data_IF_639736432415
#
_entry.id   IF_639736432415
#
_cell.length_a   1.000
_cell.length_b   1.000
_cell.length_c   1.000
_cell.angle_alpha   90.00
_cell.angle_beta   90.00
_cell.angle_gamma   90.00
#
_symmetry.space_group_name_H-M   'P 1'
#
loop_
_entity.id
_entity.type
_entity.pdbx_description
1 polymer ?
#
# COMPACT_ATOMS: atom_id res chain seq x y z
N UNK A 1 52.56 -23.87 20.88
CA UNK A 1 51.20 -23.60 21.27
C UNK A 1 50.76 -22.42 21.52
N UNK A 2 51.24 -21.33 21.51
CA UNK A 2 50.49 -19.84 21.55
C UNK A 2 50.35 -19.68 20.35
N UNK A 3 50.76 -19.97 19.37
CA UNK A 3 50.66 -19.11 17.67
C UNK A 3 49.01 -19.78 17.21
N UNK A 4 48.60 -21.30 17.82
CA UNK A 4 47.45 -21.68 17.34
C UNK A 4 46.02 -20.78 18.67
N UNK A 5 46.67 -20.82 19.59
CA UNK A 5 45.38 -19.91 20.33
C UNK A 5 45.06 -18.39 20.03
N UNK A 6 46.25 -18.16 19.41
CA UNK A 6 45.85 -16.57 18.50
C UNK A 6 45.04 -16.83 17.60
N UNK A 7 45.09 -17.42 16.25
CA UNK A 7 44.46 -18.02 15.61
C UNK A 7 42.92 -18.46 15.72
N UNK A 8 42.68 -18.84 16.95
CA UNK A 8 41.27 -19.66 17.29
C UNK A 8 40.75 -18.07 17.89
N UNK A 9 41.26 -17.26 18.07
CA UNK A 9 40.87 -16.33 18.56
C UNK A 9 40.60 -14.96 17.69
N UNK A 10 41.33 -15.29 16.63
CA UNK A 10 40.81 -13.79 15.15
C UNK A 10 39.65 -14.81 14.88
N UNK A 11 39.56 -16.42 14.74
CA UNK A 11 38.72 -17.05 13.71
C UNK A 11 37.37 -17.12 14.56
N UNK A 12 36.95 -16.96 15.72
CA UNK A 12 36.18 -16.97 17.19
C UNK A 12 35.66 -15.07 16.87
N UNK A 13 36.57 -14.09 16.44
CA UNK A 13 36.26 -12.68 15.98
C UNK A 13 35.28 -12.52 14.58
N UNK A 14 35.46 -13.27 13.78
CA UNK A 14 35.05 -13.62 12.51
C UNK A 14 33.82 -13.91 12.21
N UNK A 15 33.24 -14.74 13.36
CA UNK A 15 31.98 -15.59 13.70
C UNK A 15 31.01 -14.72 14.16
N UNK A 16 31.66 -13.49 15.02
CA UNK A 16 30.66 -12.46 15.64
C UNK A 16 30.02 -11.23 14.75
N UNK A 17 30.73 -11.41 13.10
CA UNK A 17 30.17 -10.07 12.23
C UNK A 17 29.60 -10.35 11.38
N UNK A 18 28.71 -11.59 11.70
CA UNK A 18 27.52 -12.13 10.69
C UNK A 18 26.24 -12.21 11.22
N UNK A 19 25.51 -10.62 11.44
CA UNK A 19 24.62 -10.87 11.93
C UNK A 19 23.78 -9.19 11.81
N UNK A 20 23.93 -9.23 10.38
CA UNK A 20 22.86 -7.62 9.89
C UNK A 20 21.78 -7.37 10.64
N UNK A 21 21.68 -7.04 11.78
CA UNK A 21 19.93 -6.59 12.18
C UNK A 21 19.09 -6.06 11.26
N UNK A 22 18.72 -6.88 10.18
CA UNK A 22 17.39 -5.95 9.29
C UNK A 22 16.14 -6.13 9.90
N UNK A 23 16.22 -7.09 10.44
CA UNK A 23 14.56 -7.48 10.82
C UNK A 23 14.37 -6.41 12.10
N UNK A 24 15.50 -5.95 12.99
CA UNK A 24 14.75 -4.95 14.07
C UNK A 24 14.31 -3.36 13.44
N UNK A 25 15.08 -2.91 12.14
CA UNK A 25 14.54 -1.77 11.97
C UNK A 25 12.83 -1.72 11.27
N UNK A 26 12.41 -2.80 10.32
CA UNK A 26 11.33 -3.31 9.58
C UNK A 26 10.47 -3.17 10.93
N UNK A 27 10.65 -3.93 11.71
CA UNK A 27 9.87 -4.02 12.95
C UNK A 27 9.39 -2.75 13.79
N UNK A 28 10.83 -1.98 14.01
CA UNK A 28 10.42 -0.93 14.76
C UNK A 28 9.91 0.22 14.04
N UNK A 29 9.45 0.25 12.88
CA UNK A 29 8.99 1.37 11.83
C UNK A 29 7.11 0.35 11.89
N UNK A 30 7.46 -0.57 11.47
CA UNK A 30 5.71 -1.09 12.05
C UNK A 30 5.33 -0.92 13.07
N UNK A 31 6.36 -1.56 14.32
CA UNK A 31 5.19 -1.20 16.06
C UNK A 31 5.37 0.50 16.27
N UNK A 32 5.76 1.51 15.56
CA UNK A 32 5.58 3.13 15.47
C UNK A 32 4.55 3.15 14.94
N UNK A 33 3.93 2.67 13.34
CA UNK A 33 2.85 2.52 12.67
C UNK A 33 1.74 2.33 13.37
N UNK A 34 1.69 0.99 14.21
CA UNK A 34 0.80 0.81 14.74
C UNK A 34 0.27 1.27 16.25
N UNK A 35 1.13 1.89 16.73
CA UNK A 35 1.46 2.75 17.53
C UNK A 35 0.25 3.83 17.74
N UNK A 36 0.61 4.41 16.22
CA UNK A 36 -0.12 5.90 15.72
C UNK A 36 -1.15 5.03 15.11
N UNK A 37 -1.80 4.20 14.66
CA UNK A 37 -2.90 2.99 14.18
C UNK A 37 -3.39 2.33 14.68
N UNK A 38 -3.52 2.51 16.46
CA UNK A 38 -4.62 1.01 17.33
C UNK A 38 -5.42 0.12 15.93
N UNK A 39 -6.25 0.38 14.82
CA UNK A 39 -7.06 0.13 14.18
C UNK A 39 -6.78 -0.47 13.42
N UNK A 40 -4.97 -0.82 13.18
CA UNK A 40 -4.46 -2.00 12.62
C UNK A 40 -4.46 -3.40 13.64
N UNK A 41 -4.70 -3.27 14.58
CA UNK A 41 -4.88 -4.53 15.43
C UNK A 41 -5.95 -4.73 15.86
N UNK A 42 -6.59 -5.37 15.07
CA UNK A 42 -8.11 -5.62 15.27
C UNK A 42 -8.46 -6.61 16.06
N UNK A 43 -7.56 -7.44 16.73
CA UNK A 43 -7.65 -8.15 18.14
C UNK A 43 -6.39 -7.71 18.61
N UNK A 44 -7.12 -7.47 20.48
CA UNK A 44 -6.00 -7.09 21.61
C UNK A 44 -5.49 -8.45 22.42
N UNK A 45 -6.52 -9.46 22.03
CA UNK A 45 -6.53 -10.70 22.74
C UNK A 45 -5.55 -11.47 22.56
N UNK A 46 -4.79 -11.64 21.05
CA UNK A 46 -3.53 -12.88 20.52
C UNK A 46 -2.39 -11.97 21.20
N UNK A 47 -1.54 -11.86 21.98
CA UNK A 47 -0.10 -11.86 22.71
C UNK A 47 0.22 -12.64 21.28
N UNK A 48 0.91 -11.87 20.67
CA UNK A 48 1.88 -12.39 19.46
C UNK A 48 1.38 -12.29 17.76
N UNK A 49 0.15 -11.37 17.58
CA UNK A 49 -0.22 -11.51 16.06
C UNK A 49 0.83 -10.39 15.46
N UNK A 50 1.95 -10.33 15.80
CA UNK A 50 3.27 -9.92 14.34
C UNK A 50 2.68 -10.16 13.23
N UNK A 51 2.39 -8.67 12.74
CA UNK A 51 2.90 -8.30 11.46
C UNK A 51 3.83 -9.44 10.44
N UNK A 52 3.54 -10.44 9.58
CA UNK A 52 4.16 -11.34 8.41
C UNK A 52 4.15 -10.75 7.05
N UNK A 53 5.53 -10.75 7.21
CA UNK A 53 5.72 -10.79 6.37
C UNK A 53 5.38 -11.55 4.44
N UNK A 54 4.30 -10.99 3.93
CA UNK A 54 4.04 -11.54 2.67
C UNK A 54 4.71 -11.50 1.40
N UNK A 55 5.14 -10.71 0.98
CA UNK A 55 5.95 -10.61 -0.09
C UNK A 55 7.01 -9.23 -0.28
N UNK A 56 8.00 -9.38 -0.60
CA UNK A 56 9.18 -8.05 -0.66
C UNK A 56 9.32 -8.34 -2.56
N UNK A 57 9.98 -6.75 -2.73
CA UNK A 57 9.90 -6.57 -4.22
C UNK A 57 11.46 -5.64 -3.65
N UNK A 58 12.43 -5.97 -4.50
CA UNK A 58 13.93 -5.49 -4.65
C UNK A 58 14.07 -4.59 -5.85
N UNK A 59 14.29 -3.45 -6.05
CA UNK A 59 14.78 -2.59 -6.64
C UNK A 59 16.22 -2.00 -7.06
N UNK A 60 17.13 -2.95 -7.15
CA UNK A 60 18.34 -2.83 -6.95
C UNK A 60 18.90 -1.85 -7.60
N UNK A 61 18.35 -1.36 -8.63
CA UNK A 61 19.07 0.16 -9.68
C UNK A 61 18.86 1.04 -8.59
N UNK A 62 17.53 1.32 -7.80
CA UNK A 62 17.27 2.59 -6.92
C UNK A 62 18.03 2.35 -5.43
N UNK A 63 18.29 0.98 -5.20
CA UNK A 63 18.68 0.80 -3.90
C UNK A 63 17.74 0.68 -2.80
N UNK A 64 16.45 0.14 -3.39
CA UNK A 64 15.19 0.27 -2.70
C UNK A 64 14.25 -1.06 -2.61
N UNK A 65 13.90 -1.27 -1.13
CA UNK A 65 12.90 -2.37 -1.29
C UNK A 65 11.70 -2.14 -0.85
N UNK A 66 10.59 -2.69 -0.95
CA UNK A 66 9.40 -2.86 -1.02
C UNK A 66 8.55 -3.84 -0.38
N UNK A 67 7.95 -3.52 1.05
CA UNK A 67 7.36 -5.01 1.48
C UNK A 67 6.45 -5.15 1.91
N UNK A 68 5.35 -5.71 2.33
CA UNK A 68 4.15 -6.14 2.45
C UNK A 68 3.86 -6.96 3.31
N UNK A 69 3.41 -6.37 4.34
CA UNK A 69 3.52 -7.47 5.43
C UNK A 69 1.96 -7.42 6.07
N UNK A 70 1.12 -8.68 6.38
CA UNK A 70 -0.55 -8.90 6.41
C UNK A 70 -0.66 -9.21 8.15
N UNK A 71 -1.60 -9.43 8.10
CA UNK A 71 -1.85 -9.90 9.70
C UNK A 71 -2.63 -11.54 9.12
N UNK A 72 -2.08 -12.47 10.29
CA UNK A 72 -1.91 -13.66 9.89
C UNK A 72 -3.79 -14.34 9.45
N UNK A 73 -3.20 -15.58 8.36
CA UNK A 73 -4.69 -15.48 7.75
C UNK A 73 -5.81 -15.76 8.36
N UNK A 74 -5.72 -16.40 9.73
CA UNK A 74 -7.16 -16.73 10.38
C UNK A 74 -7.85 -15.61 10.82
N UNK A 75 -7.72 -14.40 10.63
CA UNK A 75 -8.03 -13.15 10.80
C UNK A 75 -9.50 -12.46 9.54
N UNK A 76 -10.67 -12.25 10.24
CA UNK A 76 -11.40 -11.46 9.41
C UNK A 76 -10.88 -9.85 8.90
N UNK A 77 -11.36 -9.29 7.90
CA UNK A 77 -10.38 -8.03 7.79
C UNK A 77 -9.00 -7.91 8.10
N UNK A 78 -8.71 -8.67 7.46
CA UNK A 78 -7.07 -8.66 7.46
C UNK A 78 -6.55 -7.19 7.25
N UNK A 79 -5.64 -6.91 7.91
CA UNK A 79 -5.08 -5.31 7.76
C UNK A 79 -3.31 -5.96 7.20
N UNK A 80 -3.09 -5.15 6.62
CA UNK A 80 -1.60 -5.00 6.00
C UNK A 80 -1.14 -3.47 5.85
N UNK A 81 0.29 -3.66 6.06
CA UNK A 81 1.35 -2.77 6.08
C UNK A 81 2.92 -2.82 5.09
N UNK A 82 2.55 -1.84 4.14
CA UNK A 82 3.51 -1.63 3.22
C UNK A 82 5.02 -0.87 3.67
N UNK A 83 6.03 -1.16 3.64
CA UNK A 83 7.08 -0.86 4.40
C UNK A 83 8.12 -0.56 2.69
N UNK A 84 8.44 0.51 3.02
CA UNK A 84 9.18 1.19 2.24
C UNK A 84 10.69 1.20 2.84
N UNK A 85 11.96 0.72 2.10
CA UNK A 85 12.96 0.64 2.43
C UNK A 85 14.13 1.16 1.83
N UNK A 86 14.49 2.47 2.10
CA UNK A 86 15.91 3.28 1.53
C UNK A 86 17.28 3.16 1.72
N UNK A 87 18.04 2.32 0.69
CA UNK A 87 19.60 1.87 0.75
C UNK A 87 19.65 0.98 2.30
N UNK A 88 18.39 0.24 2.93
CA UNK A 88 18.85 -0.30 3.62
C UNK A 88 18.87 0.18 5.03
N UNK A 89 18.51 1.61 4.86
CA UNK A 89 19.06 2.47 6.36
C UNK A 89 17.92 2.98 6.36
N UNK A 90 16.76 3.61 5.65
CA UNK A 90 15.30 4.60 6.01
C UNK A 90 14.16 3.62 5.88
N UNK A 91 13.53 3.54 6.38
CA UNK A 91 12.38 2.65 6.73
C UNK A 91 10.75 3.82 6.89
N UNK A 92 10.15 3.45 6.07
CA UNK A 92 8.73 4.24 6.21
C UNK A 92 7.72 3.37 6.05
N UNK A 93 6.51 3.19 6.61
CA UNK A 93 5.49 2.06 6.88
C UNK A 93 4.35 3.05 6.52
N UNK A 94 3.52 2.05 5.62
CA UNK A 94 2.11 3.19 5.35
C UNK A 94 0.86 1.94 5.52
N UNK A 95 -0.10 2.53 6.37
CA UNK A 95 -0.72 1.86 6.36
C UNK A 95 -1.95 1.73 5.66
N UNK A 96 -2.08 -0.44 4.80
CA UNK A 96 -2.91 -0.49 3.73
C UNK A 96 -4.05 -1.32 4.46
N UNK A 97 -4.94 -0.18 4.96
CA UNK A 97 -6.43 -0.89 5.15
C UNK A 97 -7.28 -1.28 4.47
N UNK A 98 -8.08 -2.40 5.12
CA UNK A 98 -9.25 -2.96 4.20
C UNK A 98 -10.36 -1.93 4.05
N UNK A 99 -11.31 -2.10 2.50
CA UNK A 99 -12.37 -1.28 2.31
C UNK A 99 -13.36 -1.06 3.51
N UNK A 100 -13.04 -1.05 5.08
CA UNK A 100 -14.12 -0.96 5.90
C UNK A 100 -13.76 0.29 6.47
N UNK A 101 -12.35 0.66 6.61
CA UNK A 101 -11.89 2.24 6.56
C UNK A 101 -12.25 3.19 5.64
N UNK A 102 -13.49 3.59 5.00
CA UNK A 102 -13.61 4.40 3.64
C UNK A 102 -13.35 6.13 3.58
N UNK A 103 -13.14 6.58 4.99
CA UNK A 103 -12.62 7.83 5.09
C UNK A 103 -11.23 7.92 5.05
N UNK A 104 -9.96 6.85 5.32
CA UNK A 104 -8.92 6.63 5.05
C UNK A 104 -8.73 6.70 3.68
N UNK A 105 -9.83 5.86 2.91
CA UNK A 105 -9.24 5.63 1.56
C UNK A 105 -10.23 6.97 0.56
N UNK A 106 -11.06 7.68 1.41
CA UNK A 106 -11.59 8.93 0.65
C UNK A 106 -12.01 8.51 -0.41
N UNK A 107 -12.98 7.59 -0.32
CA UNK A 107 -13.81 7.14 -1.53
C UNK A 107 -15.13 8.05 -1.90
N UNK A 108 -15.32 8.78 -3.28
CA UNK A 108 -15.97 9.83 -3.56
C UNK A 108 -17.25 9.88 -3.13
N UNK A 109 -17.74 8.59 -3.14
CA UNK A 109 -19.34 8.48 -3.02
C UNK A 109 -19.84 7.88 -2.02
N UNK A 110 -19.02 7.55 -1.75
CA UNK A 110 -19.03 6.36 0.16
C UNK A 110 -19.39 7.55 1.36
N UNK A 111 -20.20 7.39 2.20
CA UNK A 111 -20.27 7.92 3.63
C UNK A 111 -19.60 6.75 4.43
N UNK A 112 -18.78 7.24 5.23
CA UNK A 112 -17.67 6.58 6.65
C UNK A 112 -18.92 5.88 7.58
N UNK A 113 -18.73 4.55 7.18
CA UNK A 113 -19.44 3.64 8.54
C UNK A 113 -19.73 4.10 9.92
N UNK A 114 -21.37 4.33 10.18
CA UNK A 114 -21.43 5.32 11.83
C UNK A 114 -20.35 4.30 12.85
N UNK A 115 -20.00 3.24 12.80
CA UNK A 115 -20.01 2.23 14.14
C UNK A 115 -18.30 2.03 13.81
N UNK A 116 -17.77 2.30 12.62
CA UNK A 116 -16.15 2.18 12.47
C UNK A 116 -15.19 3.27 12.48
N UNK A 117 -14.14 3.32 13.63
CA UNK A 117 -13.47 4.29 13.83
C UNK A 117 -13.26 5.07 12.73
N UNK A 118 -13.07 6.44 12.73
CA UNK A 118 -12.36 7.29 12.11
C UNK A 118 -10.22 6.82 12.25
N UNK A 119 -10.26 7.33 11.10
CA UNK A 119 -8.71 7.52 10.85
C UNK A 119 -8.34 8.81 10.85
N UNK A 120 -7.78 9.37 11.44
CA UNK A 120 -7.07 10.72 11.50
C UNK A 120 -5.64 11.31 10.53
N UNK A 121 -5.94 10.08 9.10
CA UNK A 121 -5.60 10.46 7.95
C UNK A 121 -5.80 9.54 6.51
N UNK A 122 -5.26 9.99 5.33
CA UNK A 122 -5.99 9.31 4.43
C UNK A 122 -4.84 8.63 3.84
N UNK A 123 -4.89 8.02 3.04
CA UNK A 123 -3.84 6.97 1.86
C UNK A 123 -2.97 7.82 1.30
N UNK A 124 -2.98 8.92 0.51
CA UNK A 124 -2.90 10.48 0.07
C UNK A 124 -1.59 10.57 0.86
N UNK A 125 -1.93 10.74 2.22
CA UNK A 125 -1.08 12.08 3.50
C UNK A 125 -0.17 10.62 3.55
N UNK A 126 -0.35 9.29 4.40
CA UNK A 126 0.21 8.42 4.47
C UNK A 126 1.32 8.23 3.26
N UNK A 127 0.80 7.99 2.01
CA UNK A 127 1.90 7.65 0.84
C UNK A 127 2.90 8.62 0.91
N UNK A 128 2.25 10.19 0.75
CA UNK A 128 3.24 11.26 0.74
C UNK A 128 4.29 11.13 1.72
N UNK A 129 3.82 10.99 2.81
CA UNK A 129 4.72 10.88 4.09
C UNK A 129 5.89 10.26 3.97
N UNK A 130 5.08 8.84 3.89
CA UNK A 130 6.48 7.50 3.08
C UNK A 130 7.39 7.94 2.35
N UNK A 131 7.22 8.60 1.41
CA UNK A 131 7.65 9.20 0.24
C UNK A 131 8.83 10.62 0.69
N UNK A 132 9.20 11.02 1.65
CA UNK A 132 9.69 12.03 2.51
C UNK A 132 11.19 10.94 2.36
N UNK A 133 11.70 9.81 2.83
CA UNK A 133 12.38 9.10 3.36
C UNK A 133 13.73 9.08 1.94
N UNK A 134 13.52 9.32 0.82
CA UNK A 134 14.17 9.67 -0.59
C UNK A 134 14.92 10.96 0.18
N UNK A 135 16.11 11.26 -0.45
CA UNK A 135 17.09 12.46 0.22
C UNK A 135 16.70 13.25 -0.87
N UNK A 136 16.32 14.80 -0.53
CA UNK A 136 16.36 15.87 -1.61
C UNK A 136 17.16 15.29 -2.57
N UNK A 137 17.07 15.26 -3.83
CA UNK A 137 17.93 15.03 -4.44
C UNK A 137 17.91 16.65 -5.35
N UNK A 138 19.50 17.18 -5.39
CA UNK A 138 19.94 18.15 -6.24
C UNK A 138 18.79 18.54 -7.19
N UNK A 139 18.79 17.62 -7.82
CA UNK A 139 17.87 17.48 -9.02
C UNK A 139 15.98 16.39 -9.00
N UNK A 140 15.27 17.88 -8.97
CA UNK A 140 13.95 17.99 -9.06
C UNK A 140 13.70 16.66 -10.45
N UNK A 141 13.85 16.49 -11.34
CA UNK A 141 13.42 15.44 -12.45
C UNK A 141 14.00 14.01 -11.81
N UNK A 142 15.50 13.92 -11.01
CA UNK A 142 15.65 12.35 -10.84
C UNK A 142 14.68 12.05 -9.11
N UNK A 143 14.46 13.38 -8.32
CA UNK A 143 13.37 12.98 -7.43
C UNK A 143 12.09 12.56 -7.95
N UNK A 144 11.27 12.98 -9.16
CA UNK A 144 10.16 12.76 -9.23
C UNK A 144 10.47 10.86 -10.36
N UNK A 145 11.29 10.65 -10.82
CA UNK A 145 11.54 9.60 -11.62
C UNK A 145 11.62 8.28 -10.58
N UNK A 146 12.25 8.40 -9.77
CA UNK A 146 12.34 7.81 -8.12
C UNK A 146 11.00 7.60 -7.53
N UNK A 147 10.58 8.59 -7.40
CA UNK A 147 9.60 7.88 -6.47
C UNK A 147 8.25 7.74 -7.39
N UNK A 148 8.69 8.14 -8.76
CA UNK A 148 7.69 7.49 -10.05
C UNK A 148 7.72 5.70 -9.94
N UNK A 149 8.91 5.55 -9.66
CA UNK A 149 9.31 4.28 -9.78
C UNK A 149 8.78 3.68 -9.19
N UNK A 150 9.29 3.72 -7.79
CA UNK A 150 8.84 2.89 -6.18
C UNK A 150 7.16 3.20 -6.05
N UNK A 151 6.27 4.14 -6.86
CA UNK A 151 5.17 3.80 -6.65
C UNK A 151 4.20 3.13 -7.34
N UNK A 152 5.27 3.40 -9.12
CA UNK A 152 4.54 2.04 -9.97
C UNK A 152 5.35 0.71 -9.40
N UNK A 153 6.58 0.01 -9.03
CA UNK A 153 6.81 -1.02 -8.58
C UNK A 153 5.46 -1.06 -7.28
N UNK A 154 5.54 -0.86 -6.39
CA UNK A 154 4.72 -0.87 -5.56
C UNK A 154 3.14 -1.24 -5.63
N UNK A 155 2.28 -0.83 -7.05
CA UNK A 155 1.26 -0.69 -7.60
C UNK A 155 1.37 -1.68 -8.44
N UNK A 156 2.05 -2.11 -9.07
CA UNK A 156 2.07 -3.36 -9.79
C UNK A 156 2.68 -4.37 -9.31
N UNK A 157 3.65 -4.79 -8.98
CA UNK A 157 4.79 -5.19 -8.49
C UNK A 157 4.33 -5.86 -7.39
N UNK A 158 4.18 -5.07 -6.42
CA UNK A 158 4.02 -5.48 -4.41
C UNK A 158 1.95 -5.85 -5.05
N UNK A 159 1.50 -4.91 -5.04
CA UNK A 159 -0.21 -4.61 -4.88
C UNK A 159 -0.38 -5.81 -6.61
N UNK A 160 0.26 -6.26 -7.05
CA UNK A 160 -0.50 -6.36 -8.36
C UNK A 160 -1.70 -5.95 -9.14
N UNK A 161 -1.50 -4.77 -9.51
CA UNK A 161 -2.49 -3.98 -9.56
C UNK A 161 -2.28 -4.20 -11.44
N UNK A 162 -3.40 -3.86 -11.84
CA UNK A 162 -3.46 -3.68 -13.32
C UNK A 162 -3.97 -2.10 -13.92
N UNK A 163 -2.61 -1.48 -14.90
CA UNK A 163 -3.21 -0.59 -15.31
C UNK A 163 -4.40 -0.29 -16.33
N UNK A 164 -5.08 0.24 -15.85
CA UNK A 164 -6.45 0.57 -16.95
C UNK A 164 -6.32 2.06 -17.96
N UNK A 165 -6.52 1.55 -18.78
CA UNK A 165 -6.25 2.21 -20.14
C UNK A 165 -7.99 2.56 -20.39
N UNK A 166 -8.33 3.75 -21.29
CA UNK A 166 -9.83 4.14 -21.54
C UNK A 166 -10.03 3.25 -22.12
N UNK A 167 -10.10 2.00 -23.20
CA UNK A 167 -10.87 1.38 -23.37
C UNK A 167 -11.15 0.37 -22.75
N UNK A 168 -10.36 -0.03 -21.29
CA UNK A 168 -10.46 -0.89 -20.54
C UNK A 168 -11.80 -0.53 -19.64
N UNK A 169 -12.86 -0.05 -20.40
CA UNK A 169 -14.37 0.56 -19.25
C UNK A 169 -15.07 -0.86 -19.00
N UNK A 170 -14.87 -1.81 -19.82
CA UNK A 170 -15.15 -2.69 -19.04
C UNK A 170 -14.94 -3.94 -17.57
N UNK A 171 -13.91 -3.32 -17.60
CA UNK A 171 -12.86 -3.59 -16.56
C UNK A 171 -13.28 -3.09 -15.47
N UNK A 172 -14.09 -1.98 -15.37
CA UNK A 172 -14.15 -1.16 -14.54
C UNK A 172 -15.98 -1.61 -14.21
N UNK A 173 -16.98 -1.99 -15.15
CA UNK A 173 -18.13 -2.44 -14.74
C UNK A 173 -17.62 -3.76 -14.21
N UNK A 174 -16.96 -4.79 -14.16
CA UNK A 174 -16.22 -6.18 -13.90
C UNK A 174 -17.13 -5.60 -12.79
N UNK A 175 -17.93 -7.60 -12.30
CA UNK A 175 -18.55 -7.81 -10.69
C UNK A 175 -17.06 -8.56 -10.14
N UNK A 176 -16.87 -7.77 -9.11
CA UNK A 176 -16.03 -8.67 -8.32
C UNK A 176 -17.13 -8.65 -6.92
N UNK A 177 -16.86 -10.30 -6.59
CA UNK A 177 -17.67 -10.71 -5.86
C UNK A 177 -17.35 -10.04 -4.21
N UNK A 178 -18.21 -9.67 -3.17
CA UNK A 178 -17.51 -9.69 -2.09
C UNK A 178 -17.27 -10.29 -0.84
N UNK A 179 -16.55 -10.07 -0.07
CA UNK A 179 -15.62 -10.78 0.87
C UNK A 179 -16.17 -9.77 2.28
N UNK A 180 -15.65 -10.79 3.27
CA UNK A 180 -15.74 -10.30 4.58
C UNK A 180 -15.84 -8.48 4.72
N UNK A 181 -14.91 -7.67 4.10
CA UNK A 181 -15.06 -6.94 3.94
C UNK A 181 -15.34 -5.51 3.47
N UNK A 182 -16.88 -6.12 3.07
CA UNK A 182 -17.31 -5.39 1.79
C UNK A 182 -18.81 -5.61 2.61
N UNK A 183 -19.53 -4.25 3.02
CA UNK A 183 -20.96 -3.95 2.95
C UNK A 183 -21.81 -4.96 1.80
N UNK A 184 -22.93 -5.78 1.98
CA UNK A 184 -23.93 -5.58 0.93
C UNK A 184 -24.76 -4.83 0.25
N UNK A 185 -24.53 -4.53 -0.96
CA UNK A 185 -25.49 -3.63 -1.36
C UNK A 185 -26.51 -3.90 -2.69
N UNK A 186 -27.08 -3.35 -2.66
CA UNK A 186 -28.22 -3.42 -3.82
C UNK A 186 -27.82 -3.81 -5.15
N UNK A 187 -27.96 -4.09 -6.13
CA UNK A 187 -27.02 -3.89 -7.42
C UNK A 187 -27.24 -2.65 -7.82
N UNK A 188 -27.90 -2.24 -7.90
CA UNK A 188 -28.43 -0.55 -8.71
C UNK A 188 -27.66 0.46 -8.03
N UNK A 189 -27.48 0.48 -6.84
CA UNK A 189 -26.88 1.17 -6.19
C UNK A 189 -25.29 1.22 -6.32
N UNK A 190 -24.79 -0.25 -6.31
CA UNK A 190 -23.52 -0.49 -6.97
C UNK A 190 -23.42 -0.17 -8.55
N UNK A 191 -24.35 -0.14 -9.26
CA UNK A 191 -24.13 0.26 -10.58
C UNK A 191 -23.40 1.70 -11.29
N UNK A 192 -24.90 2.30 -9.99
CA UNK A 192 -24.57 3.75 -10.15
C UNK A 192 -23.34 3.96 -9.77
N UNK A 193 -22.77 3.70 -8.27
CA UNK A 193 -21.59 4.11 -7.92
C UNK A 193 -20.20 4.10 -8.63
N UNK A 194 -20.53 2.55 -9.41
CA UNK A 194 -19.31 2.68 -10.30
C UNK A 194 -19.35 2.92 -11.55
N UNK A 195 -20.64 3.42 -12.07
CA UNK A 195 -20.53 4.88 -13.17
C UNK A 195 -20.45 6.15 -12.98
N UNK A 196 -20.33 6.59 -11.54
CA UNK A 196 -20.29 7.71 -11.18
C UNK A 196 -18.54 7.53 -11.11
N UNK A 197 -18.14 6.34 -10.73
CA UNK A 197 -16.43 6.63 -10.46
C UNK A 197 -16.14 6.28 -11.67
N UNK A 198 -16.50 5.77 -12.90
CA UNK A 198 -15.93 5.88 -14.02
C UNK A 198 -15.99 7.60 -14.42
N UNK A 199 -16.89 7.98 -14.30
CA UNK A 199 -17.14 8.84 -15.01
C UNK A 199 -16.49 10.52 -14.20
N UNK A 200 -16.21 10.16 -13.07
CA UNK A 200 -14.80 11.24 -12.60
C UNK A 200 -13.46 10.92 -12.76
N UNK A 201 -13.54 9.67 -13.08
CA UNK A 201 -11.79 8.91 -13.21
C UNK A 201 -11.81 9.73 -14.73
N UNK A 202 -12.75 9.15 -15.99
CA UNK A 202 -12.04 9.42 -17.15
C UNK A 202 -11.82 11.07 -17.41
N UNK A 203 -12.21 12.14 -16.72
CA UNK A 203 -12.39 13.71 -16.74
C UNK A 203 -10.34 13.80 -16.29
N UNK A 204 -10.33 13.03 -15.52
CA UNK A 204 -8.24 13.10 -15.36
C UNK A 204 -7.65 11.85 -15.69
N UNK A 205 -8.48 11.24 -16.32
CA UNK A 205 -7.47 9.82 -16.72
C UNK A 205 -6.04 10.22 -17.91
N UNK A 206 -6.33 11.09 -18.43
CA UNK A 206 -4.86 12.11 -19.00
C UNK A 206 -4.27 12.92 -18.62
N UNK A 207 -3.51 12.74 -17.78
CA UNK A 207 -2.53 14.40 -17.37
C UNK A 207 -2.60 15.11 -18.57
N UNK A 208 -2.87 16.80 -18.91
CA UNK A 208 -2.54 17.16 -20.09
C UNK A 208 -0.60 17.35 -20.54
N UNK A 209 0.10 17.11 -19.50
CA UNK A 209 1.14 17.19 -19.97
C UNK A 209 2.47 15.75 -20.18
N UNK A 210 1.37 14.73 -20.43
CA UNK A 210 2.49 13.40 -20.38
C UNK A 210 0.99 12.51 -21.69
N UNK A 211 1.64 11.87 -23.11
CA UNK A 211 1.06 11.63 -23.99
C UNK A 211 0.67 9.86 -23.85
N UNK A 212 1.67 9.25 -22.70
CA UNK A 212 1.32 7.80 -22.72
C UNK A 212 1.12 7.64 -20.97
N UNK A 213 1.00 7.73 -20.17
CA UNK A 213 0.60 7.92 -19.00
C UNK A 213 -0.49 7.24 -18.58
N UNK A 214 -1.53 6.28 -18.35
CA UNK A 214 -2.21 5.80 -17.72
C UNK A 214 -2.07 6.17 -16.40
N UNK A 215 -2.99 6.83 -15.31
CA UNK A 215 -2.34 6.88 -13.49
C UNK A 215 -3.55 6.45 -12.96
N UNK A 216 -4.54 5.09 -13.60
CA UNK A 216 -5.60 4.39 -13.19
C UNK A 216 -4.79 2.68 -13.05
N UNK A 217 -4.84 2.36 -11.39
CA UNK A 217 -4.23 0.96 -11.28
C UNK A 217 -5.50 0.42 -10.37
N UNK A 218 -6.03 -0.86 -11.70
CA UNK A 218 -6.71 -1.52 -10.81
C UNK A 218 -6.18 -2.75 -9.61
N UNK A 219 -6.31 -2.31 -8.03
CA UNK A 219 -6.29 -3.56 -7.14
C UNK A 219 -7.72 -4.18 -7.40
N UNK A 220 -7.82 -5.47 -8.09
CA UNK A 220 -8.72 -6.61 -8.53
C UNK A 220 -8.96 -7.11 -6.68
N UNK A 221 -8.15 -7.14 -6.38
CA UNK A 221 -7.77 -8.13 -5.28
C UNK A 221 -8.42 -7.51 -3.17
N UNK A 222 -8.92 -5.94 -3.85
CA UNK A 222 -9.36 -4.98 -3.08
C UNK A 222 -10.49 -4.67 -3.40
N UNK A 223 -10.71 -4.46 -4.86
CA UNK A 223 -11.87 -4.10 -5.41
C UNK A 223 -11.83 -2.75 -5.57
N UNK A 224 -10.79 -2.27 -5.26
CA UNK A 224 -9.72 -0.76 -5.79
C UNK A 224 -9.55 -0.13 -7.08
N UNK A 225 -9.54 1.02 -7.08
CA UNK A 225 -8.90 1.78 -8.55
C UNK A 225 -8.06 2.98 -7.52
N UNK A 226 -7.01 2.94 -7.57
CA UNK A 226 -5.74 3.83 -7.12
C UNK A 226 -5.77 5.10 -8.88
N UNK A 227 -6.34 6.59 -8.77
CA UNK A 227 -5.48 7.26 -9.75
C UNK A 227 -4.77 8.21 -8.87
N UNK A 228 -3.46 8.12 -9.93
CA UNK A 228 -2.41 8.69 -9.09
C UNK A 228 -1.81 9.92 -10.30
N UNK A 229 -1.88 11.02 -9.78
CA UNK A 229 -1.22 12.31 -10.23
C UNK A 229 -0.56 13.02 -9.51
N UNK A 230 0.87 13.41 -10.32
CA UNK A 230 1.98 14.28 -9.06
C UNK A 230 2.10 15.53 -9.82
N UNK A 231 1.91 16.07 -8.50
CA UNK A 231 1.94 17.35 -8.10
C UNK A 231 3.40 18.05 -8.07
N UNK A 232 3.68 18.68 -9.88
CA UNK A 232 5.21 19.14 -9.55
C UNK A 232 5.21 20.36 -8.57
N UNK A 233 4.22 21.29 -8.52
CA UNK A 233 4.99 22.60 -7.36
C UNK A 233 4.72 21.99 -5.82
N UNK A 234 4.00 20.95 -5.47
CA UNK A 234 3.78 20.79 -4.27
C UNK A 234 5.04 19.04 -3.96
N UNK A 235 5.73 18.53 -5.05
CA UNK A 235 6.75 17.43 -4.92
C UNK A 235 5.72 16.14 -4.24
N UNK A 236 4.28 15.77 -4.98
CA UNK A 236 3.61 15.05 -3.53
C UNK A 236 2.76 14.54 -5.03
N UNK A 237 1.98 13.55 -4.66
CA UNK A 237 1.00 12.53 -5.15
C UNK A 237 -0.02 13.15 -4.74
N UNK A 238 -1.18 13.36 -5.63
CA UNK A 238 -2.59 13.79 -5.67
C UNK A 238 -2.98 12.09 -5.81
N UNK A 239 -3.89 11.57 -4.61
CA UNK A 239 -4.17 10.00 -5.02
C UNK A 239 -5.53 10.61 -4.76
N UNK A 240 -6.26 9.97 -5.75
CA UNK A 240 -7.81 9.62 -5.38
C UNK A 240 -8.00 7.77 -5.30
N UNK A 241 -9.07 6.94 -4.95
CA UNK A 241 -9.35 5.88 -4.55
C UNK A 241 -10.75 5.57 -4.94
N UNK A 242 -11.26 4.82 -6.02
CA UNK A 242 -12.44 4.58 -6.20
C UNK A 242 -12.60 3.26 -5.91
N UNK A 243 -13.96 2.87 -4.96
CA UNK A 243 -14.25 1.69 -4.69
C UNK A 243 -15.36 0.85 -5.97
N UNK A 244 -14.65 -0.27 -6.33
CA UNK A 244 -15.38 -1.19 -7.45
C UNK A 244 -15.88 -2.21 -6.94
N UNK A 245 -15.44 -2.97 -5.82
CA UNK A 245 -16.67 -3.68 -5.42
C UNK A 245 -17.98 -3.48 -5.19
N UNK A 246 -18.73 -4.83 -5.10
CA UNK A 246 -20.15 -4.44 -4.65
C UNK A 246 -20.51 -6.14 -4.54
N UNK A 247 -21.55 -6.30 -3.10
CA UNK A 247 -21.70 -7.50 -3.01
C UNK A 247 -23.17 -7.71 -3.45
N UNK A 248 -23.52 -9.23 -3.74
CA UNK A 248 -24.85 -10.24 -3.35
C UNK A 248 -24.97 -11.33 -2.98
N UNK A 249 -25.89 -11.08 -1.98
CA UNK A 249 -26.24 -12.37 -1.27
C UNK A 249 -26.75 -13.24 -2.15
N UNK A 250 -26.65 -14.29 -2.55
CA UNK A 250 -27.26 -15.00 -3.33
C UNK A 250 -28.36 -15.45 -2.51
N UNK A 251 -30.17 -14.88 -2.26
CA UNK A 251 -30.90 -15.80 -1.68
C UNK A 251 -30.92 -17.09 -1.46
N UNK A 252 -30.53 -17.45 -0.20
CA UNK A 252 -30.33 -19.02 -0.04
C UNK A 252 -31.73 -19.53 -0.55
N UNK A 253 -31.69 -20.67 -1.09
CA UNK A 253 -32.91 -21.45 -1.86
C UNK A 253 -32.79 -22.51 -0.96
#
# INVERSE_FOLDING_TARGET
MKLYTHLLYFLLLALISCNENRSSNAEESIEKLTNKFPELKINEKKFGSKFELIKSINIVKSNFEIQLYSEPDSIENKQQIIVLIYSKKEYASIPFFNNRYKDYWEFPFDKPLKNVQKINSTFRTELNNALRIFPDPKNPRKDRFLKHEVVNEMLRSLLVCKNLEEKDSLLIYKRICPNSDIPNEISDSAFVRLRKNYEKMRREWHPENFIINYNCYFDEKNGRIYQLNYDEKNKIYKVKSYRQDWGFTPLSL
#
